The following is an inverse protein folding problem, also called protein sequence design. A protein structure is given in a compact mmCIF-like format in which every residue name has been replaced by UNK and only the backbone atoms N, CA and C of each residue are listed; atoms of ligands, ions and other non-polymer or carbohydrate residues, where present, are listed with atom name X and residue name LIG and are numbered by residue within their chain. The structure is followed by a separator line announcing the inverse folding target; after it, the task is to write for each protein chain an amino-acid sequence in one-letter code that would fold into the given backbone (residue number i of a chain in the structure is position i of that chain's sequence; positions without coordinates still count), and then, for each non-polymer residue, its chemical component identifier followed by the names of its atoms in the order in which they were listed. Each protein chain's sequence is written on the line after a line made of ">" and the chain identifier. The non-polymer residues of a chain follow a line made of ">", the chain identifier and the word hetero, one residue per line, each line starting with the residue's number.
data_IF_447900989191
#
_entry.id   IF_447900989191
#
_cell.length_a   1.000
_cell.length_b   1.000
_cell.length_c   1.000
_cell.angle_alpha   90.00
_cell.angle_beta   90.00
_cell.angle_gamma   90.00
#
_symmetry.space_group_name_H-M   'P 1'
#
loop_
_entity.id
_entity.type
_entity.pdbx_description
1 polymer ?
#
# COMPACT_ATOMS: atom_id res chain seq x y z
N UNK A 1 6.76 13.79 -16.73
CA UNK A 1 6.56 12.35 -15.83
C UNK A 1 5.58 11.54 -15.87
N UNK A 2 5.36 10.23 -16.14
CA UNK A 2 4.19 9.57 -16.03
C UNK A 2 3.66 9.61 -14.77
N UNK A 3 2.62 9.98 -14.64
CA UNK A 3 1.84 10.49 -13.44
C UNK A 3 1.90 8.56 -12.75
N UNK A 4 2.58 7.78 -12.47
CA UNK A 4 2.41 6.94 -11.63
C UNK A 4 1.95 7.38 -9.84
N UNK A 5 0.74 6.30 -9.62
CA UNK A 5 0.58 6.62 -8.24
C UNK A 5 1.21 5.19 -7.47
N UNK A 6 2.25 5.71 -6.94
CA UNK A 6 2.88 5.03 -6.16
C UNK A 6 2.84 4.86 -4.70
N UNK A 7 3.28 3.61 -3.91
CA UNK A 7 3.01 3.86 -2.77
C UNK A 7 4.28 2.87 -2.04
N UNK A 8 4.51 3.46 -0.61
CA UNK A 8 4.84 2.80 0.43
C UNK A 8 3.79 1.76 1.33
N UNK A 9 3.97 0.60 1.21
CA UNK A 9 3.40 -0.35 2.02
C UNK A 9 4.11 -0.46 3.57
N UNK A 10 3.50 0.18 5.12
CA UNK A 10 3.81 0.38 6.23
C UNK A 10 3.90 -0.83 6.89
N UNK A 11 2.95 -1.65 7.04
CA UNK A 11 2.69 -2.72 7.95
C UNK A 11 3.53 -3.50 8.33
N UNK A 12 3.76 -4.40 7.08
CA UNK A 12 4.45 -5.57 7.26
C UNK A 12 5.08 -5.45 5.72
N UNK A 13 6.02 -6.86 5.44
CA UNK A 13 7.12 -7.23 4.31
C UNK A 13 6.42 -7.71 2.83
N UNK A 14 5.03 -7.77 3.76
CA UNK A 14 3.99 -8.32 1.89
C UNK A 14 2.51 -7.71 2.65
N UNK A 15 1.77 -8.42 1.58
CA UNK A 15 0.27 -7.95 1.55
C UNK A 15 -0.46 -8.63 2.89
N UNK A 16 -0.58 -7.73 3.73
CA UNK A 16 -1.64 -8.89 4.71
C UNK A 16 -2.54 -9.68 5.06
N UNK A 17 -3.09 -9.54 3.74
CA UNK A 17 -4.19 -10.31 3.05
C UNK A 17 -4.44 -10.79 1.00
N UNK A 18 -4.94 -11.46 0.71
CA UNK A 18 -5.46 -11.48 -0.79
C UNK A 18 -6.25 -10.12 -1.14
N UNK A 19 -6.94 -9.80 0.36
CA UNK A 19 -7.78 -8.37 -0.07
C UNK A 19 -7.41 -6.92 0.18
N UNK A 20 -6.18 -7.42 0.74
CA UNK A 20 -4.54 -6.23 0.96
C UNK A 20 -4.57 -5.91 -0.33
N UNK A 21 -3.84 -6.88 -1.13
CA UNK A 21 -3.14 -6.84 -2.51
C UNK A 21 -3.89 -6.73 -3.15
N UNK A 22 -5.08 -7.39 -3.53
CA UNK A 22 -6.15 -6.51 -4.58
C UNK A 22 -6.50 -5.58 -4.03
N UNK A 23 -6.92 -4.81 -3.52
CA UNK A 23 -6.76 -3.14 -2.93
C UNK A 23 -5.74 -2.98 -3.49
N UNK A 24 -4.53 -2.97 -3.20
CA UNK A 24 -3.01 -2.58 -3.27
C UNK A 24 -3.15 -1.87 -4.88
N UNK A 25 -3.03 -3.54 -5.80
CA UNK A 25 -3.35 -3.90 -7.05
C UNK A 25 -4.77 -2.65 -7.87
N UNK A 26 -5.43 -2.40 -7.38
CA UNK A 26 -6.64 -1.60 -8.09
C UNK A 26 -6.44 0.06 -7.62
N UNK A 27 -5.25 0.36 -6.82
CA UNK A 27 -4.94 1.77 -6.57
C UNK A 27 -4.10 2.26 -7.22
N UNK A 28 -2.88 1.48 -6.86
CA UNK A 28 -1.28 1.95 -7.12
C UNK A 28 -0.83 1.05 -8.76
N UNK A 29 0.39 1.60 -9.42
CA UNK A 29 1.07 1.07 -9.89
C UNK A 29 2.09 0.14 -9.04
N UNK A 30 2.60 0.31 -8.55
CA UNK A 30 3.81 0.14 -7.69
C UNK A 30 3.65 0.48 -5.67
N UNK A 31 3.77 -0.31 -5.25
CA UNK A 31 3.50 -0.82 -4.08
C UNK A 31 5.28 -1.57 -3.31
N UNK A 32 6.11 -0.20 -2.66
CA UNK A 32 7.48 -0.56 -2.39
C UNK A 32 6.97 -1.07 -0.85
N UNK A 33 7.77 -2.37 -1.10
CA UNK A 33 8.06 -3.24 -0.18
C UNK A 33 9.84 -3.06 0.68
N UNK A 34 10.23 -1.89 0.88
CA UNK A 34 11.36 -1.59 1.59
C UNK A 34 12.42 -2.46 2.56
N UNK A 35 13.55 -2.88 2.05
CA UNK A 35 14.78 -4.01 2.69
C UNK A 35 14.52 -5.07 2.45
N UNK A 36 12.42 -5.51 2.01
CA UNK A 36 12.61 -7.16 1.54
C UNK A 36 13.27 -7.64 0.34
N UNK A 37 13.71 -8.85 0.49
CA UNK A 37 14.44 -9.97 -0.36
C UNK A 37 13.49 -11.28 -0.61
N UNK A 38 13.03 -11.45 -2.12
CA UNK A 38 12.31 -12.54 -2.53
C UNK A 38 12.81 -12.70 -3.43
N UNK A 39 13.47 -14.18 -3.56
CA UNK A 39 13.90 -14.96 -4.94
C UNK A 39 13.11 -14.56 -6.26
N UNK A 40 13.90 -15.18 -7.39
CA UNK A 40 13.05 -14.51 -8.70
C UNK A 40 13.02 -16.12 -9.39
N UNK A 41 13.79 -17.35 -8.49
CA UNK A 41 13.43 -18.99 -9.14
C UNK A 41 11.77 -19.26 -8.90
N UNK A 42 11.64 -20.24 -9.81
CA UNK A 42 9.99 -20.81 -10.10
C UNK A 42 10.66 -21.53 -8.35
N UNK A 43 9.43 -21.70 -7.31
CA UNK A 43 9.45 -21.95 -5.95
C UNK A 43 8.96 -23.18 -5.80
N UNK A 44 9.47 -24.63 -5.63
CA UNK A 44 8.29 -25.56 -5.02
C UNK A 44 7.24 -25.42 -3.89
N UNK A 45 5.72 -25.04 -4.96
CA UNK A 45 4.87 -25.05 -4.11
C UNK A 45 4.43 -25.99 -3.11
N UNK A 46 4.48 -27.13 -2.68
CA UNK A 46 4.41 -28.15 -1.79
C UNK A 46 5.25 -28.35 -0.80
N UNK A 47 6.67 -27.68 -1.21
CA UNK A 47 7.74 -27.75 -0.12
C UNK A 47 7.80 -26.77 0.45
N UNK A 48 7.31 -25.67 -0.27
CA UNK A 48 6.52 -24.42 0.70
C UNK A 48 5.11 -24.72 1.84
N UNK A 49 4.24 -24.82 1.01
CA UNK A 49 3.29 -25.65 2.08
C UNK A 49 3.66 -26.75 3.11
N UNK A 50 4.28 -27.59 2.99
CA UNK A 50 4.74 -28.69 4.23
C UNK A 50 5.70 -27.70 5.32
N UNK A 51 6.57 -26.94 4.52
CA UNK A 51 7.32 -26.25 5.76
C UNK A 51 6.08 -24.97 6.45
N UNK A 52 5.80 -24.60 6.13
CA UNK A 52 4.46 -23.56 6.97
C UNK A 52 3.91 -24.43 7.79
N UNK A 53 3.16 -25.38 7.07
CA UNK A 53 2.80 -26.27 8.20
C UNK A 53 3.36 -27.02 9.09
N UNK A 54 4.78 -27.51 8.66
CA UNK A 54 5.81 -27.93 9.81
C UNK A 54 5.82 -26.68 10.76
N UNK A 55 6.13 -25.54 10.46
CA UNK A 55 6.43 -24.27 11.57
C UNK A 55 4.75 -24.04 12.09
N UNK A 56 3.83 -24.12 11.96
CA UNK A 56 2.63 -24.33 12.74
C UNK A 56 2.37 -25.38 13.76
N UNK A 57 2.94 -26.41 12.99
CA UNK A 57 2.65 -27.57 14.42
C UNK A 57 3.89 -27.97 15.60
N UNK A 58 4.72 -26.73 15.34
CA UNK A 58 5.98 -26.76 16.22
C UNK A 58 5.20 -26.67 17.84
N UNK A 59 4.20 -26.76 18.31
CA UNK A 59 3.23 -25.90 19.09
C UNK A 59 3.95 -25.39 19.64
N UNK A 60 4.55 -24.18 19.37
CA UNK A 60 5.17 -23.00 20.14
C UNK A 60 4.38 -21.85 19.34
N UNK A 61 4.06 -20.63 20.76
CA UNK A 61 3.08 -20.10 20.81
C UNK A 61 3.58 -19.05 19.48
N UNK A 62 2.56 -18.99 18.03
CA UNK A 62 3.50 -17.96 17.24
C UNK A 62 3.00 -16.58 17.57
N UNK A 63 4.51 -16.07 17.32
CA UNK A 63 4.82 -14.70 17.79
C UNK A 63 4.84 -13.64 16.33
N UNK A 64 5.03 -12.72 16.40
CA UNK A 64 4.68 -11.79 15.49
C UNK A 64 5.59 -11.68 14.22
N UNK A 65 6.82 -12.36 14.52
CA UNK A 65 7.62 -12.59 13.51
C UNK A 65 7.93 -13.65 12.78
N UNK A 66 7.26 -14.73 13.43
CA UNK A 66 6.77 -16.36 13.01
C UNK A 66 5.44 -16.05 11.81
N UNK A 67 4.80 -15.21 12.55
CA UNK A 67 3.61 -15.02 11.58
C UNK A 67 4.19 -14.41 10.07
N UNK A 68 4.54 -13.19 10.49
CA UNK A 68 5.59 -12.44 9.51
C UNK A 68 5.89 -13.15 8.55
N UNK A 69 7.12 -14.24 8.88
CA UNK A 69 7.87 -15.57 8.27
C UNK A 69 6.81 -16.03 7.83
N UNK A 70 6.05 -16.92 8.26
CA UNK A 70 4.37 -17.90 7.42
C UNK A 70 3.68 -16.63 6.30
N UNK A 71 3.74 -15.88 6.23
CA UNK A 71 3.04 -14.59 5.33
C UNK A 71 4.24 -14.60 4.08
N UNK A 72 5.65 -14.29 4.49
CA UNK A 72 6.12 -14.44 3.44
C UNK A 72 6.30 -16.05 2.49
N UNK A 73 6.52 -16.77 3.61
CA UNK A 73 6.51 -17.85 2.69
C UNK A 73 5.44 -18.38 2.09
N UNK A 74 4.00 -17.92 2.17
CA UNK A 74 2.99 -18.36 1.67
C UNK A 74 2.95 -16.96 0.20
N UNK A 75 3.10 -15.75 0.61
CA UNK A 75 3.02 -15.10 -0.86
C UNK A 75 4.63 -15.15 -1.68
N UNK A 76 5.48 -16.01 -1.28
CA UNK A 76 6.85 -16.30 -2.42
C UNK A 76 6.15 -16.87 -3.56
N UNK A 77 5.19 -17.95 -3.45
CA UNK A 77 5.32 -18.20 -4.85
C UNK A 77 4.73 -17.56 -6.12
N UNK A 78 3.76 -16.22 -5.40
CA UNK A 78 2.65 -15.78 -6.06
C UNK A 78 3.63 -14.34 -6.97
N UNK A 79 4.81 -14.15 -6.06
CA UNK A 79 5.33 -12.77 -6.06
C UNK A 79 5.48 -12.25 -8.11
N UNK A 80 5.57 -13.77 -8.39
CA UNK A 80 6.16 -13.66 -10.17
C UNK A 80 4.89 -13.08 -11.22
N UNK A 81 3.72 -12.99 -10.27
CA UNK A 81 2.01 -12.21 -11.05
C UNK A 81 1.68 -10.62 -10.51
N UNK A 82 2.63 -10.73 -9.86
CA UNK A 82 2.51 -9.37 -9.25
C UNK A 82 3.81 -8.51 -9.15
N UNK A 83 4.96 -8.92 -9.40
CA UNK A 83 6.27 -7.94 -10.06
C UNK A 83 6.55 -6.91 -10.61
N UNK A 84 5.27 -6.64 -11.33
CA UNK A 84 5.13 -4.89 -11.29
C UNK A 84 4.78 -3.99 -10.41
N UNK A 85 4.11 -4.64 -9.58
CA UNK A 85 3.08 -3.88 -8.46
C UNK A 85 3.74 -4.37 -7.15
N UNK A 86 4.33 -5.32 -6.55
CA UNK A 86 5.18 -5.44 -5.25
C UNK A 86 6.49 -5.21 -5.92
N UNK A 87 6.79 -4.01 -5.38
CA UNK A 87 8.70 -4.06 -5.60
C UNK A 87 9.09 -3.57 -4.49
N UNK A 88 9.52 -5.15 -4.14
CA UNK A 88 10.76 -5.63 -3.15
C UNK A 88 12.54 -4.80 -3.54
N UNK A 89 12.65 -3.87 -2.51
CA UNK A 89 13.93 -3.20 -2.40
C UNK A 89 15.49 -3.76 -1.76
N UNK A 90 15.45 -4.90 -1.37
CA UNK A 90 16.52 -5.12 -0.94
C UNK A 90 17.15 -6.61 -1.81
N UNK A 91 18.25 -6.82 -2.56
CA UNK A 91 19.38 -7.41 -2.77
C UNK A 91 19.79 -9.17 -2.16
N UNK A 92 20.19 -9.65 -3.03
CA UNK A 92 20.82 -11.03 -2.12
C UNK A 92 21.56 -10.89 -1.38
N UNK A 93 22.63 -9.57 -1.42
CA UNK A 93 23.98 -9.19 -0.66
C UNK A 93 23.55 -8.77 0.93
N UNK A 94 22.41 -8.30 1.10
CA UNK A 94 21.43 -7.87 2.11
C UNK A 94 20.89 -8.90 3.19
N UNK A 95 21.96 -9.43 3.92
CA UNK A 95 21.81 -10.72 4.68
C UNK A 95 20.57 -10.67 5.80
N UNK A 96 19.89 -9.53 6.29
CA UNK A 96 19.01 -10.00 7.20
C UNK A 96 18.10 -8.94 6.13
N UNK A 97 17.57 -8.83 4.70
CA UNK A 97 17.55 -7.36 4.41
C UNK A 97 18.06 -6.58 4.32
N UNK A 98 17.47 -5.27 3.77
CA UNK A 98 18.31 -4.04 3.76
C UNK A 98 18.00 -2.83 4.62
N UNK A 99 18.65 -2.78 5.78
CA UNK A 99 17.88 -1.70 6.60
C UNK A 99 18.43 -0.19 6.80
N UNK A 100 17.69 0.64 6.38
CA UNK A 100 18.40 2.36 5.81
C UNK A 100 19.17 2.68 7.44
N UNK A 101 19.68 3.78 7.01
CA UNK A 101 20.50 4.35 8.13
C UNK A 101 19.36 5.35 8.97
N UNK A 102 19.43 5.17 10.27
CA UNK A 102 18.67 5.69 11.00
C UNK A 102 17.28 5.07 11.60
N UNK A 103 17.30 3.81 10.86
CA UNK A 103 16.02 3.12 11.33
C UNK A 103 15.57 2.82 12.76
N UNK A 104 16.80 2.32 13.28
CA UNK A 104 17.33 1.80 14.68
C UNK A 104 16.65 2.87 15.92
N UNK A 105 16.97 3.96 15.55
CA UNK A 105 16.44 5.04 16.43
C UNK A 105 14.81 5.50 16.43
N UNK A 106 13.94 4.74 15.09
CA UNK A 106 12.62 5.13 14.58
C UNK A 106 12.09 3.63 15.23
N UNK A 107 12.42 2.57 15.23
CA UNK A 107 12.22 1.27 15.41
C UNK A 107 12.28 1.36 17.21
N UNK A 108 13.32 1.93 17.65
CA UNK A 108 12.95 2.16 19.48
C UNK A 108 12.06 2.80 19.86
N UNK A 109 11.49 3.98 19.15
CA UNK A 109 10.66 4.87 19.02
C UNK A 109 9.48 4.42 18.74
N UNK A 110 9.24 3.73 18.02
CA UNK A 110 8.01 2.38 17.36
C UNK A 110 7.67 1.12 18.69
N UNK A 111 8.64 1.19 19.75
CA UNK A 111 8.93 -0.19 20.14
C UNK A 111 8.01 0.99 21.07
N UNK A 112 8.22 1.87 21.73
CA UNK A 112 7.79 2.82 22.85
C UNK A 112 6.68 3.24 22.77
N UNK A 113 5.40 3.47 21.74
CA UNK A 113 4.74 3.54 21.18
C UNK A 113 3.58 2.04 21.27
N UNK A 114 4.35 1.40 21.27
CA UNK A 114 3.63 0.12 21.00
C UNK A 114 3.27 -0.26 22.48
N UNK A 115 4.58 -0.78 23.40
CA UNK A 115 4.55 -0.85 24.72
C UNK A 115 4.54 -0.35 25.63
N UNK A 116 5.13 1.41 25.21
CA UNK A 116 5.21 2.40 26.29
C UNK A 116 6.74 2.47 26.54
N UNK A 117 7.18 3.04 27.75
CA UNK A 117 8.57 3.42 28.64
C UNK A 117 9.30 2.08 28.69
N UNK A 118 10.29 1.86 28.47
CA UNK A 118 10.66 1.07 29.32
C UNK A 118 11.14 0.71 30.62
N UNK A 119 10.45 -0.54 30.98
CA UNK A 119 11.23 -0.31 32.95
C UNK A 119 12.47 0.13 32.82
N UNK A 120 12.65 0.68 34.30
CA UNK A 120 14.29 0.73 34.78
C UNK A 120 15.01 -0.54 34.44
N UNK A 121 16.31 -0.21 34.12
CA UNK A 121 17.42 -1.16 33.32
C UNK A 121 16.90 -2.30 32.75
N UNK A 122 15.90 -2.12 32.07
CA UNK A 122 15.15 -2.78 30.71
C UNK A 122 15.54 -1.90 29.31
N UNK A 123 16.30 -3.00 28.50
CA UNK A 123 16.67 -2.64 27.01
C UNK A 123 16.21 -3.36 26.58
N UNK A 124 14.98 -2.55 25.77
CA UNK A 124 14.11 -3.64 24.39
C UNK A 124 15.53 -3.88 23.70
N UNK A 125 15.21 -5.40 23.02
CA UNK A 125 16.16 -5.97 21.86
C UNK A 125 15.63 -6.32 20.70
N UNK A 126 15.62 -4.95 19.77
CA UNK A 126 15.19 -5.20 18.48
C UNK A 126 15.70 -5.98 17.72
N UNK A 127 14.36 -7.07 17.24
CA UNK A 127 15.20 -8.31 15.67
C UNK A 127 15.50 -7.26 14.28
N UNK A 128 16.66 -6.87 13.83
CA UNK A 128 16.95 -6.84 13.26
C UNK A 128 16.66 -7.12 11.78
N UNK A 129 16.28 -7.99 11.22
CA UNK A 129 15.41 -9.06 10.98
C UNK A 129 15.76 -10.51 10.71
N UNK A 130 15.16 -11.06 9.09
CA UNK A 130 15.23 -12.92 9.18
C UNK A 130 15.79 -13.17 7.86
N UNK A 131 16.23 -14.17 7.75
CA UNK A 131 16.49 -14.77 6.29
C UNK A 131 16.37 -16.47 6.70
N UNK A 132 15.55 -16.89 5.37
CA UNK A 132 14.99 -18.16 5.65
C UNK A 132 15.24 -18.61 4.34
N UNK A 133 16.04 -19.81 4.08
CA UNK A 133 16.42 -20.78 3.44
C UNK A 133 14.95 -20.99 2.49
N UNK A 134 14.35 -21.40 1.08
CA UNK A 134 13.39 -21.71 0.40
C UNK A 134 13.46 -23.41 0.69
N UNK A 135 12.92 -24.24 0.84
CA UNK A 135 12.66 -25.75 0.91
C UNK A 135 12.56 -26.08 -0.67
N UNK A 136 13.35 -26.60 -0.85
CA UNK A 136 13.87 -27.80 -2.03
C UNK A 136 14.74 -26.39 -2.78
N UNK A 137 15.33 -25.55 -2.41
CA UNK A 137 16.55 -24.92 -3.02
C UNK A 137 17.92 -25.01 -2.21
N UNK A 138 19.11 -24.56 -2.71
CA UNK A 138 20.31 -24.29 -1.88
C UNK A 138 20.41 -23.13 -1.59
N UNK A 139 19.78 -22.04 -2.39
CA UNK A 139 20.62 -20.87 -2.61
C UNK A 139 19.38 -19.73 -2.43
N UNK A 140 18.19 -19.90 -2.59
CA UNK A 140 16.97 -18.84 -2.45
C UNK A 140 16.86 -18.61 -1.22
N UNK A 141 16.63 -17.56 -0.32
CA UNK A 141 16.66 -17.24 0.66
C UNK A 141 15.56 -15.78 0.72
N UNK A 142 14.44 -15.85 1.25
CA UNK A 142 13.55 -14.68 1.90
C UNK A 142 14.19 -13.94 2.85
N UNK A 143 14.20 -12.88 2.44
CA UNK A 143 15.47 -11.81 3.45
C UNK A 143 14.59 -10.41 3.84
N UNK A 144 14.12 -10.28 5.18
CA UNK A 144 13.36 -8.63 5.49
C UNK A 144 13.62 -8.29 6.92
N UNK A 145 13.43 -7.27 7.23
CA UNK A 145 13.87 -6.32 8.58
C UNK A 145 12.60 -6.87 9.42
N UNK A 146 13.23 -6.84 10.25
CA UNK A 146 12.17 -7.04 11.65
C UNK A 146 10.98 -6.43 11.98
N UNK A 147 10.49 -6.98 12.74
CA UNK A 147 8.36 -6.24 12.95
C UNK A 147 8.59 -4.81 12.89
N UNK A 148 9.57 -4.33 13.80
CA UNK A 148 9.54 -3.00 13.60
C UNK A 148 10.61 -1.90 12.73
N UNK A 149 11.86 -2.96 12.65
CA UNK A 149 12.58 -2.58 11.72
C UNK A 149 12.51 -2.04 10.30
N UNK A 150 11.07 -3.17 10.04
CA UNK A 150 10.47 -2.78 8.46
C UNK A 150 9.66 -1.78 8.38
N UNK A 151 8.84 -1.05 9.77
CA UNK A 151 7.68 0.21 9.19
C UNK A 151 8.79 1.28 9.56
N UNK A 152 9.99 1.30 10.14
CA UNK A 152 10.89 2.25 10.19
C UNK A 152 11.89 2.47 8.98
N UNK A 153 11.93 1.25 8.43
CA UNK A 153 12.61 1.25 7.12
C UNK A 153 11.90 1.68 6.37
N UNK A 154 10.65 1.49 6.54
CA UNK A 154 9.35 2.06 5.17
C UNK A 154 8.77 3.94 5.48
N UNK A 155 9.20 4.38 6.39
CA UNK A 155 9.41 5.59 6.71
C UNK A 155 10.21 6.78 6.09
N UNK A 156 11.52 5.79 6.30
CA UNK A 156 12.35 6.27 5.48
C UNK A 156 12.56 6.65 4.45
N UNK A 157 12.54 5.43 3.93
CA UNK A 157 11.84 4.71 2.62
C UNK A 157 11.20 5.81 2.12
N UNK A 158 9.91 6.13 2.21
CA UNK A 158 8.34 7.00 1.77
C UNK A 158 8.94 8.41 2.15
N UNK A 159 9.91 9.09 2.97
CA UNK A 159 10.36 10.24 2.81
C UNK A 159 11.20 10.53 2.00
N UNK A 160 12.04 9.88 1.90
CA UNK A 160 13.41 9.79 0.83
C UNK A 160 12.86 9.76 -0.32
N UNK A 161 11.69 9.38 -1.02
CA UNK A 161 11.71 8.92 -2.00
C UNK A 161 10.26 10.18 -2.33
N UNK A 162 9.88 10.47 -1.10
CA UNK A 162 8.41 11.32 -1.54
C UNK A 162 7.44 10.64 -1.91
N UNK A 163 6.84 9.05 -1.57
CA UNK A 163 5.94 8.33 -1.78
C UNK A 163 4.96 8.33 -0.37
N UNK A 164 3.93 8.76 -0.73
CA UNK A 164 2.86 8.18 0.10
C UNK A 164 2.88 6.96 1.13
N UNK A 165 2.95 6.82 2.33
CA UNK A 165 3.24 5.57 2.87
C UNK A 165 1.73 5.17 3.43
N UNK A 166 1.37 3.61 3.59
CA UNK A 166 0.30 3.40 3.63
C UNK A 166 0.32 1.59 4.89
N UNK A 167 -0.57 2.59 5.54
CA UNK A 167 -0.59 1.55 6.71
C UNK A 167 -2.34 0.82 6.63
N UNK A 168 -2.37 -0.43 6.58
CA UNK A 168 -3.69 -1.03 6.46
C UNK A 168 -3.85 -2.21 7.95
N UNK A 169 -2.90 -1.56 9.18
CA UNK A 169 -2.88 -2.00 10.02
C UNK A 169 -3.42 -0.87 11.23
N UNK A 170 -4.63 -1.23 11.93
CA UNK A 170 -5.22 0.00 12.66
C UNK A 170 -4.02 0.46 14.12
N UNK A 171 -3.52 -0.75 14.60
CA UNK A 171 -2.94 -1.14 15.57
C UNK A 171 -1.11 -0.73 15.62
N UNK A 172 -1.10 -0.49 14.42
CA UNK A 172 0.48 -0.02 14.21
C UNK A 172 0.22 1.51 14.46
N UNK A 173 1.22 2.16 15.16
CA UNK A 173 1.55 3.58 15.20
C UNK A 173 2.24 4.46 14.10
N UNK A 174 1.58 5.16 13.10
CA UNK A 174 1.63 6.02 11.90
C UNK A 174 2.29 7.14 12.49
N UNK A 175 3.24 7.49 12.29
CA UNK A 175 4.31 8.71 13.01
C UNK A 175 4.71 9.67 12.43
N UNK A 176 4.65 11.09 12.73
CA UNK A 176 4.07 11.73 12.11
C UNK A 176 5.06 12.64 11.37
N UNK A 177 5.21 13.44 9.69
CA UNK A 177 5.69 13.87 8.99
C UNK A 177 5.72 14.87 9.95
N UNK A 178 7.03 15.18 10.21
CA UNK A 178 7.58 16.62 11.34
C UNK A 178 7.10 17.86 10.75
N UNK A 179 6.03 18.41 11.03
CA UNK A 179 5.65 19.93 10.45
C UNK A 179 5.22 20.22 8.80
N UNK A 180 5.57 18.90 7.94
CA UNK A 180 4.48 18.76 6.87
C UNK A 180 3.10 18.76 6.79
N UNK A 181 2.97 20.25 6.18
CA UNK A 181 1.37 20.38 6.29
C UNK A 181 0.86 19.41 5.04
N UNK A 182 -0.37 18.50 5.22
CA UNK A 182 -0.66 17.93 3.72
C UNK A 182 -1.17 18.92 2.35
N UNK A 183 -1.22 20.10 2.85
CA UNK A 183 -1.34 21.40 2.03
C UNK A 183 -0.11 21.47 0.94
N UNK A 184 -0.39 22.13 0.07
CA UNK A 184 0.40 22.03 -1.31
C UNK A 184 1.32 20.94 -1.96
N UNK A 185 0.94 19.52 -1.06
CA UNK A 185 1.36 17.93 -1.25
C UNK A 185 0.58 17.34 -2.25
N UNK A 186 0.74 17.90 -3.34
CA UNK A 186 -0.48 17.18 -4.95
C UNK A 186 -0.38 15.29 -4.78
N UNK A 187 0.73 14.98 -4.80
CA UNK A 187 0.68 13.70 -4.81
C UNK A 187 0.04 12.68 -3.52
N UNK A 188 0.08 13.20 -2.59
CA UNK A 188 -0.10 12.83 -1.48
C UNK A 188 -2.03 13.02 -1.57
N UNK A 189 -2.25 14.35 -1.72
CA UNK A 189 -3.98 14.57 -2.23
C UNK A 189 -4.25 14.12 -2.91
N UNK A 190 -3.79 13.79 -4.32
CA UNK A 190 -4.56 12.73 -5.00
C UNK A 190 -4.54 11.15 -4.38
N UNK A 191 -3.51 11.13 -4.07
CA UNK A 191 -3.52 9.76 -3.07
C UNK A 191 -4.97 9.83 -2.32
N UNK A 192 -4.95 10.62 -1.43
CA UNK A 192 -6.43 10.41 -0.55
C UNK A 192 -7.55 10.15 -1.44
N UNK A 193 -7.59 11.00 -2.54
CA UNK A 193 -9.03 11.16 -3.30
C UNK A 193 -8.81 9.57 -4.05
N UNK A 194 -7.82 9.49 -4.32
CA UNK A 194 -8.09 7.97 -4.67
C UNK A 194 -8.64 6.76 -4.34
N UNK A 195 -7.90 7.04 -2.93
CA UNK A 195 -8.37 5.62 -1.83
C UNK A 195 -10.20 6.24 -1.75
N UNK A 196 -10.23 7.28 -1.42
CA UNK A 196 -11.77 7.57 -1.34
C UNK A 196 -12.97 7.44 -2.31
N UNK A 197 -12.27 8.04 -3.93
CA UNK A 197 -13.14 7.31 -5.03
C UNK A 197 -13.12 5.80 -5.01
N UNK A 198 -11.91 4.88 -4.92
CA UNK A 198 -12.03 3.51 -4.55
C UNK A 198 -13.49 3.21 -4.11
N UNK A 199 -13.43 3.59 -2.47
CA UNK A 199 -14.11 2.92 -1.39
C UNK A 199 -15.76 3.19 -2.15
N UNK A 200 -16.28 4.01 -3.23
CA UNK A 200 -17.63 4.35 -3.65
C UNK A 200 -17.82 2.99 -4.56
N UNK A 201 -16.53 2.24 -5.12
CA UNK A 201 -16.70 0.69 -5.96
C UNK A 201 -16.71 -0.10 -5.04
N UNK A 202 -15.51 -0.78 -4.18
CA UNK A 202 -15.05 -1.34 -3.41
C UNK A 202 -16.02 -2.25 -2.46
N UNK A 203 -16.87 -1.69 -2.09
CA UNK A 203 -17.79 -3.01 -1.37
C UNK A 203 -18.62 -4.03 -2.19
N UNK A 204 -18.23 -3.74 -4.04
CA UNK A 204 -18.99 -5.53 -4.80
C UNK A 204 -17.63 -5.76 -5.14
N UNK A 205 -16.15 -5.53 -4.77
CA UNK A 205 -15.16 -6.31 -5.53
C UNK A 205 -14.81 -7.39 -5.02
N UNK A 206 -14.53 -8.74 -5.56
CA UNK A 206 -14.62 -10.29 -4.87
C UNK A 206 -12.79 -10.22 -4.70
N UNK A 207 -12.28 -10.70 -3.86
CA UNK A 207 -10.75 -10.60 -3.32
C UNK A 207 -10.53 -11.48 -4.58
N UNK A 208 -9.26 -10.97 -5.43
CA UNK A 208 -8.69 -11.44 -6.57
C UNK A 208 -7.76 -12.63 -6.15
N UNK A 209 -7.20 -13.82 -6.83
CA UNK A 209 -5.90 -14.12 -6.93
C UNK A 209 -4.78 -13.75 -7.80
N UNK A 210 -3.68 -13.36 -7.42
CA UNK A 210 -2.58 -12.63 -8.00
C UNK A 210 -2.08 -12.80 -9.26
N UNK A 211 -2.55 -14.11 -9.86
CA UNK A 211 -2.92 -13.93 -11.23
C UNK A 211 -3.77 -13.44 -11.95
N UNK A 212 -4.97 -13.22 -11.40
CA UNK A 212 -6.23 -12.91 -11.64
C UNK A 212 -6.53 -11.42 -11.79
N UNK A 213 -5.19 -10.47 -10.36
CA UNK A 213 -4.93 -8.84 -10.25
C UNK A 213 -3.96 -8.97 -11.54
N UNK A 214 -3.36 -9.72 -11.80
CA UNK A 214 -2.18 -9.56 -13.15
C UNK A 214 -2.93 -9.27 -14.30
N UNK A 215 -3.85 -10.02 -14.76
CA UNK A 215 -4.47 -10.29 -15.98
C UNK A 215 -5.47 -8.30 -15.80
N UNK A 216 -6.59 -8.39 -14.65
CA UNK A 216 -6.98 -6.95 -14.33
C UNK A 216 -6.32 -5.81 -14.81
N UNK A 217 -4.76 -5.81 -14.14
CA UNK A 217 -3.87 -4.43 -14.47
C UNK A 217 -3.49 -4.21 -16.03
N UNK A 218 -3.25 -5.58 -16.40
CA UNK A 218 -3.04 -5.09 -17.93
C UNK A 218 -4.47 -4.55 -19.03
N UNK A 219 -5.70 -5.34 -18.35
CA UNK A 219 -6.98 -4.67 -19.07
C UNK A 219 -7.34 -3.19 -18.84
N UNK A 220 -6.73 -2.78 -17.02
CA UNK A 220 -6.83 -1.57 -16.98
C UNK A 220 -5.92 -0.02 -17.37
N UNK A 221 -5.07 -1.00 -17.69
CA UNK A 221 -3.98 -0.09 -18.19
C UNK A 221 -4.32 1.44 -18.96
N UNK A 222 -5.26 0.76 -19.90
CA UNK A 222 -5.15 2.06 -21.10
C UNK A 222 -6.19 3.40 -20.12
N UNK A 223 -7.26 2.54 -18.93
CA UNK A 223 -7.61 3.90 -18.55
C UNK A 223 -7.17 4.32 -16.79
N UNK A 224 -5.89 3.76 -16.40
CA UNK A 224 -5.38 4.17 -15.05
C UNK A 224 -5.30 5.67 -15.61
N UNK A 225 -4.83 5.85 -16.22
CA UNK A 225 -3.77 7.23 -16.93
C UNK A 225 -5.07 8.53 -16.79
N UNK A 226 -6.53 8.32 -17.00
CA UNK A 226 -7.35 9.34 -17.07
C UNK A 226 -7.72 8.81 -15.92
N UNK A 227 -7.99 8.51 -15.26
CA UNK A 227 -8.63 8.05 -14.06
C UNK A 227 -7.33 9.14 -12.92
N UNK A 228 -5.86 9.18 -13.13
CA UNK A 228 -4.72 9.98 -12.45
C UNK A 228 -4.95 11.34 -12.60
N UNK A 229 -5.08 11.63 -13.87
CA UNK A 229 -5.76 13.38 -14.19
C UNK A 229 -6.49 13.84 -13.55
N UNK A 230 -7.61 12.96 -13.14
CA UNK A 230 -9.04 13.36 -12.51
C UNK A 230 -8.20 13.56 -11.29
N UNK A 231 -8.00 12.97 -10.57
CA UNK A 231 -8.06 12.38 -9.06
C UNK A 231 -6.37 13.78 -8.87
N UNK A 232 -5.82 14.08 -9.76
CA UNK A 232 -4.52 15.18 -9.42
C UNK A 232 -5.34 16.28 -9.85
N UNK A 233 -6.37 16.63 -10.94
CA UNK A 233 -7.07 17.81 -11.12
C UNK A 233 -7.93 17.97 -9.65
N UNK A 234 -8.51 16.62 -8.84
CA UNK A 234 -9.46 17.12 -7.66
C UNK A 234 -8.51 17.91 -6.45
N UNK A 235 -7.19 17.33 -6.65
CA UNK A 235 -6.13 17.41 -5.34
C UNK A 235 -5.82 18.74 -5.32
N UNK A 236 -6.36 19.50 -6.32
CA UNK A 236 -6.01 21.38 -6.08
C UNK A 236 -7.52 21.76 -5.73
N UNK A 237 -8.85 21.30 -6.16
CA UNK A 237 -9.84 21.46 -5.21
C UNK A 237 -9.63 21.34 -3.87
N UNK A 238 -9.36 20.59 -3.58
CA UNK A 238 -8.87 19.51 -2.24
C UNK A 238 -7.98 20.55 -1.47
N UNK A 239 -6.88 20.79 -1.95
CA UNK A 239 -5.89 21.91 -1.64
C UNK A 239 -6.50 23.00 -1.34
N UNK A 240 -7.76 23.94 -1.90
CA UNK A 240 -7.90 24.82 -1.91
C UNK A 240 -8.91 24.87 -0.57
N UNK A 241 -9.99 23.78 -0.38
CA UNK A 241 -10.70 23.45 1.04
C UNK A 241 -9.93 23.29 2.17
N UNK A 242 -8.57 22.79 2.08
CA UNK A 242 -7.93 22.54 3.51
C UNK A 242 -7.24 23.42 4.34
N UNK A 243 -7.00 23.98 5.20
CA UNK A 243 -5.77 24.63 5.80
C UNK A 243 -4.91 23.91 6.05
N UNK A 244 -3.34 25.11 6.20
CA UNK A 244 -2.55 24.28 6.81
C UNK A 244 -1.89 23.87 7.90
N UNK A 245 -3.03 23.82 9.00
CA UNK A 245 -2.66 23.21 10.27
C UNK A 245 -4.15 21.87 10.06
N UNK A 246 -4.84 21.90 8.98
CA UNK A 246 -5.91 20.82 9.08
C UNK A 246 -5.38 19.27 9.31
N UNK A 247 -5.90 18.59 10.52
CA UNK A 247 -5.69 17.33 10.68
C UNK A 247 -5.66 16.08 9.69
N UNK A 248 -5.38 15.08 9.58
CA UNK A 248 -5.67 13.74 8.53
C UNK A 248 -7.12 13.72 8.32
N UNK A 249 -7.82 13.56 9.45
CA UNK A 249 -9.13 13.46 9.26
C UNK A 249 -10.26 14.41 8.95
N UNK A 250 -9.78 15.78 8.74
CA UNK A 250 -10.31 17.10 7.93
C UNK A 250 -10.35 16.54 6.67
N UNK A 251 -8.89 16.31 6.74
CA UNK A 251 -8.65 16.25 4.88
C UNK A 251 -9.25 14.85 4.73
N UNK A 252 -9.49 13.70 5.05
CA UNK A 252 -10.10 12.64 4.78
C UNK A 252 -11.71 13.00 4.44
N UNK A 253 -12.22 13.47 5.70
CA UNK A 253 -13.41 13.99 5.48
C UNK A 253 -13.91 14.99 3.99
N UNK A 254 -12.72 16.26 4.05
CA UNK A 254 -12.95 16.76 2.13
C UNK A 254 -12.87 15.79 1.35
N UNK A 255 -11.86 14.74 1.25
CA UNK A 255 -11.11 14.17 0.46
C UNK A 255 -13.08 12.91 -0.20
N UNK A 256 -13.60 12.73 0.92
CA UNK A 256 -14.90 11.54 0.79
C UNK A 256 -15.72 12.80 0.31
N UNK A 257 -16.09 13.70 0.99
CA UNK A 257 -16.92 14.63 -0.03
C UNK A 257 -17.14 15.10 -0.98
N UNK A 258 -15.76 15.66 -1.67
CA UNK A 258 -15.43 15.75 -2.91
C UNK A 258 -15.60 14.16 -4.20
N UNK A 259 -15.31 12.91 -3.30
CA UNK A 259 -15.80 11.90 -4.56
C UNK A 259 -16.83 11.59 -4.29
N UNK A 260 -18.01 11.82 -3.19
CA UNK A 260 -19.44 11.57 -2.91
C UNK A 260 -20.08 12.72 -3.87
N UNK A 261 -19.41 13.82 -3.49
CA UNK A 261 -20.30 14.55 -4.65
C UNK A 261 -19.77 14.64 -5.94
N UNK A 262 -18.79 14.28 -6.84
CA UNK A 262 -18.14 15.01 -7.75
C UNK A 262 -17.79 13.68 -8.32
N UNK A 263 -17.23 12.36 -7.67
CA UNK A 263 -17.28 11.18 -8.57
C UNK A 263 -17.99 10.25 -8.82
N UNK A 264 -18.89 10.07 -7.74
CA UNK A 264 -19.77 9.37 -7.42
C UNK A 264 -21.02 9.62 -8.81
N UNK A 265 -21.89 11.26 -8.96
CA UNK A 265 -22.28 10.94 -10.01
C UNK A 265 -21.69 10.61 -11.58
N UNK A 266 -20.75 10.53 -11.61
CA UNK A 266 -19.83 11.00 -13.10
C UNK A 266 -19.80 8.84 -13.03
N UNK A 267 -19.55 8.18 -11.75
CA UNK A 267 -19.46 6.79 -12.45
C UNK A 267 -21.19 6.57 -12.54
N UNK A 268 -22.38 7.31 -11.86
CA UNK A 268 -23.71 6.32 -12.27
C UNK A 268 -23.81 6.98 -13.58
N UNK A 269 -23.69 8.00 -14.39
CA UNK A 269 -23.85 8.39 -15.47
C UNK A 269 -23.11 7.68 -16.22
N UNK A 270 -21.90 7.24 -16.40
CA UNK A 270 -20.78 5.96 -16.97
C UNK A 270 -21.97 4.95 -16.75
N UNK A 271 -22.59 4.66 -15.70
CA UNK A 271 -22.97 3.03 -15.38
C UNK A 271 -24.38 3.81 -16.45
N UNK A 272 -25.04 4.90 -16.23
CA UNK A 272 -26.10 4.37 -17.25
C UNK A 272 -25.88 4.18 -18.87
N UNK A 273 -24.81 4.88 -19.03
CA UNK A 273 -24.26 4.74 -20.53
C UNK A 273 -24.40 3.43 -20.91
N UNK A 274 -23.20 2.76 -20.22
CA UNK A 274 -23.08 1.43 -20.13
C UNK A 274 -24.19 0.09 -20.35
N UNK A 275 -25.03 0.42 -19.37
CA UNK A 275 -26.69 -0.32 -18.87
C UNK A 275 -27.75 -0.26 -20.17
N UNK A 276 -27.70 0.63 -20.99
CA UNK A 276 -28.31 1.39 -22.33
C UNK A 276 -28.92 -0.23 -22.95
N UNK A 277 -29.73 -0.35 -23.55
CA UNK A 277 -30.25 -1.55 -23.55
C UNK A 277 -29.78 -2.60 -24.31
N UNK A 278 -29.34 -2.56 -25.10
CA UNK A 278 -28.23 -3.33 -26.44
C UNK A 278 -27.46 -4.83 -26.44
N UNK A 279 -27.49 -5.03 -24.89
CA UNK A 279 -26.28 -6.27 -25.11
C UNK A 279 -27.03 -7.09 -23.77
N UNK A 280 -26.88 -8.54 -23.88
CA UNK A 280 -27.43 -9.54 -23.34
C UNK A 280 -27.02 -10.00 -22.10
N UNK A 281 -25.89 -9.33 -21.03
CA UNK A 281 -24.81 -10.29 -20.20
C UNK A 281 -25.77 -9.89 -18.40
N UNK A 282 -26.92 -9.21 -18.54
CA UNK A 282 -27.85 -8.49 -17.41
C UNK A 282 -28.36 -9.28 -16.38
N UNK A 283 -28.26 -10.44 -16.22
CA UNK A 283 -28.98 -11.86 -15.38
C UNK A 283 -28.06 -12.32 -14.17
N UNK A 284 -26.96 -12.26 -13.59
CA UNK A 284 -26.11 -12.89 -12.83
C UNK A 284 -25.83 -12.08 -11.77
N UNK A 285 -26.15 -10.89 -11.68
CA UNK A 285 -25.17 -9.96 -10.44
C UNK A 285 -25.95 -10.36 -9.33
N UNK A 286 -26.74 -11.37 -9.14
CA UNK A 286 -27.35 -10.64 -7.29
C UNK A 286 -27.11 -11.88 -5.95
N UNK A 287 -25.99 -12.52 -6.47
CA UNK A 287 -25.50 -13.82 -5.47
C UNK A 287 -24.78 -13.71 -4.19
N UNK A 288 -23.85 -12.47 -4.19
CA UNK A 288 -22.80 -12.57 -4.00
C UNK A 288 -22.36 -11.09 -3.04
N UNK A 289 -23.53 -10.94 -2.35
CA UNK A 289 -23.50 -9.89 -1.38
C UNK A 289 -23.53 -10.16 0.19
N UNK A 290 -22.51 -11.00 0.58
CA UNK A 290 -22.19 -11.52 1.94
C UNK A 290 -20.91 -11.35 2.54
N UNK A 291 -20.65 -10.38 3.54
CA UNK A 291 -20.08 -10.06 4.47
C UNK A 291 -18.31 -9.79 3.58
N UNK A 292 -18.02 -8.47 3.35
CA UNK A 292 -16.11 -8.08 3.82
C UNK A 292 -16.48 -7.12 5.09
N UNK A 293 -15.87 -6.84 6.34
CA UNK A 293 -15.57 -6.41 7.55
C UNK A 293 -14.95 -4.99 7.22
N UNK A 294 -15.74 -4.00 7.08
CA UNK A 294 -14.77 -2.63 7.38
C UNK A 294 -13.07 -2.49 5.71
N UNK A 295 -13.45 -3.07 4.73
CA UNK A 295 -12.54 -2.49 3.66
C UNK A 295 -12.00 -1.45 4.01
N UNK A 296 -12.53 -0.24 4.48
CA UNK A 296 -13.03 1.34 3.87
C UNK A 296 -11.99 2.12 5.56
N UNK A 297 -11.51 1.75 6.31
CA UNK A 297 -11.02 2.06 7.40
C UNK A 297 -9.39 2.32 8.28
N UNK A 298 -8.70 1.54 7.43
CA UNK A 298 -7.43 1.78 7.92
C UNK A 298 -6.37 1.49 6.35
N UNK A 299 -6.15 3.13 6.11
CA UNK A 299 -5.28 3.48 4.78
C UNK A 299 -5.36 5.09 5.16
N UNK A 300 -4.20 5.24 6.20
CA UNK A 300 -4.38 7.07 6.54
C UNK A 300 -2.62 6.64 5.82
N UNK A 301 -2.62 7.65 4.87
CA UNK A 301 -1.85 8.77 4.10
C UNK A 301 -0.44 9.51 4.74
N UNK A 302 -1.17 10.08 5.95
CA UNK A 302 -0.41 10.56 6.76
C UNK A 302 -0.39 10.02 8.61
N UNK A 303 0.65 10.65 9.04
CA UNK A 303 0.68 10.10 10.61
C UNK A 303 1.05 11.59 11.74
N UNK A 304 0.71 10.96 12.96
CA UNK A 304 -0.24 11.67 13.90
C UNK A 304 0.97 12.02 14.93
N UNK A 305 1.92 11.48 15.38
CA UNK A 305 3.16 11.55 16.62
C UNK A 305 4.42 12.17 15.87
N UNK A 306 4.55 13.43 17.01
CA UNK A 306 5.59 14.62 17.33
C UNK A 306 6.77 13.69 17.49
N UNK A 307 6.97 12.76 18.04
CA UNK A 307 8.52 12.37 18.87
C UNK A 307 8.79 11.78 17.45
N UNK A 308 8.44 10.70 17.06
CA UNK A 308 9.40 10.05 15.76
C UNK A 308 9.70 11.02 14.47
N UNK A 309 8.79 12.24 14.49
CA UNK A 309 8.90 12.94 13.21
C UNK A 309 10.22 13.53 13.55
N UNK A 310 10.61 14.32 15.18
CA UNK A 310 12.41 14.25 15.53
C UNK A 310 13.42 13.51 14.93
N UNK A 311 13.17 12.07 15.10
CA UNK A 311 13.95 10.83 15.09
C UNK A 311 14.46 11.24 13.25
N UNK A 312 12.90 10.96 12.78
CA UNK A 312 12.88 11.20 11.53
C UNK A 312 13.84 12.43 10.68
N UNK A 313 13.47 13.38 11.09
CA UNK A 313 14.40 14.95 10.71
C UNK A 313 15.81 14.73 10.90
N UNK A 314 16.22 14.30 12.44
CA UNK A 314 17.67 13.36 12.53
C UNK A 314 18.27 12.61 11.70
N UNK A 315 17.31 11.76 11.28
CA UNK A 315 17.82 10.39 10.24
C UNK A 315 17.82 11.20 8.75
N UNK A 316 17.25 12.34 8.33
CA UNK A 316 16.95 12.98 7.41
C UNK A 316 18.03 13.98 6.96
N UNK A 317 18.50 14.74 7.93
CA UNK A 317 19.65 15.80 8.46
C UNK A 317 20.90 15.38 7.35
N UNK A 318 21.35 14.44 7.85
CA UNK A 318 22.41 13.82 6.96
C UNK A 318 22.52 13.65 5.80
N UNK A 319 21.39 13.57 5.29
CA UNK A 319 21.14 13.45 3.65
C UNK A 319 20.80 14.84 2.38
N UNK A 320 19.96 15.74 3.12
CA UNK A 320 19.59 16.44 2.21
C UNK A 320 20.95 17.30 1.52
N UNK A 321 21.40 17.28 0.48
CA UNK A 321 21.72 17.84 -0.73
C UNK A 321 21.72 17.50 -1.82
N UNK A 322 20.99 18.09 -2.66
CA UNK A 322 20.81 17.81 -4.62
C UNK A 322 18.94 17.92 -4.24
N UNK A 323 18.69 19.10 -4.79
CA UNK A 323 17.97 19.62 -6.26
C UNK A 323 16.40 19.61 -6.03
N UNK A 324 15.93 20.81 -6.56
CA UNK A 324 14.34 20.92 -7.03
C UNK A 324 14.44 20.95 -8.50
N UNK A 325 12.92 21.45 -8.81
CA UNK A 325 12.25 22.12 -10.07
C UNK A 325 11.89 21.39 -11.88
N UNK A 326 10.88 20.97 -12.06
CA UNK A 326 9.46 21.59 -12.28
C UNK A 326 9.64 21.77 -14.02
N UNK A 327 8.67 21.71 -15.09
CA UNK A 327 7.03 22.37 -14.66
C UNK A 327 6.83 22.18 -16.08
N UNK A 328 5.09 21.57 -16.12
CA UNK A 328 3.74 21.82 -17.32
C UNK A 328 4.35 21.22 -18.50
N UNK A 329 3.54 20.95 -19.49
CA UNK A 329 2.00 20.73 -19.66
C UNK A 329 1.71 20.45 -21.28
N UNK A 330 0.44 19.79 -21.41
CA UNK A 330 -0.26 20.28 -22.59
C UNK A 330 -1.52 19.13 -22.74
N UNK A 331 -2.99 19.87 -23.27
CA UNK A 331 -4.07 18.88 -23.01
C UNK A 331 -4.66 18.85 -24.53
N UNK A 332 -5.14 17.75 -24.53
CA UNK A 332 -6.89 17.10 -25.10
C UNK A 332 -8.02 16.12 -24.99
N UNK A 333 -9.08 16.59 -25.16
CA UNK A 333 -10.24 16.31 -24.52
C UNK A 333 -10.23 14.48 -24.59
N UNK A 334 -11.20 14.51 -23.76
CA UNK A 334 -12.84 12.84 -23.65
C UNK A 334 -12.32 11.59 -24.01
N UNK A 335 -12.16 11.20 -23.45
CA UNK A 335 -12.67 9.44 -23.10
C UNK A 335 -12.96 9.74 -21.03
N UNK A 336 -13.85 9.71 -20.94
CA UNK A 336 -14.14 9.74 -19.55
C UNK A 336 -13.17 9.26 -18.41
N UNK A 337 -12.87 10.28 -17.50
CA UNK A 337 -11.85 10.26 -16.70
C UNK A 337 -12.10 9.21 -15.60
N UNK A 338 -13.56 8.89 -14.95
CA UNK A 338 -13.48 7.73 -14.15
C UNK A 338 -14.06 6.30 -14.49
N UNK A 339 -13.69 5.87 -16.10
CA UNK A 339 -13.71 4.84 -16.62
C UNK A 339 -13.29 4.13 -15.90
N UNK A 340 -12.11 4.10 -15.46
CA UNK A 340 -11.30 3.04 -14.43
C UNK A 340 -11.78 2.16 -13.63
N UNK A 341 -12.40 3.23 -12.92
CA UNK A 341 -13.42 2.09 -11.59
C UNK A 341 -15.05 1.65 -11.89
N UNK A 342 -15.12 2.07 -13.33
CA UNK A 342 -16.00 0.84 -13.78
C UNK A 342 -15.44 -0.49 -14.43
N UNK A 343 -14.15 0.07 -14.44
CA UNK A 343 -13.15 -1.09 -15.19
C UNK A 343 -13.23 -1.99 -13.77
N UNK A 344 -12.77 -1.93 -12.48
CA UNK A 344 -12.70 -2.26 -11.29
C UNK A 344 -14.09 -2.84 -10.31
N UNK A 345 -14.89 -1.93 -10.64
CA UNK A 345 -16.42 -2.70 -10.96
C UNK A 345 -17.00 -3.67 -11.93
N UNK A 346 -16.43 -3.68 -13.16
CA UNK A 346 -16.63 -4.94 -13.85
C UNK A 346 -16.62 -6.27 -13.48
N UNK A 347 -15.18 -6.40 -12.69
CA UNK A 347 -15.04 -7.75 -12.30
C UNK A 347 -15.86 -8.35 -11.41
N UNK A 348 -16.97 -7.35 -11.17
CA UNK A 348 -17.90 -8.46 -9.93
C UNK A 348 -19.13 -8.90 -10.88
N UNK A 349 -18.95 -8.88 -12.34
CA UNK A 349 -19.39 -9.18 -12.89
C UNK A 349 -19.53 -10.21 -14.03
N UNK A 350 -20.11 -11.52 -13.18
CA UNK A 350 -19.06 -12.39 -14.23
C UNK A 350 -19.96 -12.40 -15.78
N UNK A 351 -19.33 -13.74 -16.56
CA UNK A 351 -19.61 -14.34 -17.73
C UNK A 351 -20.84 -15.11 -17.66
#
# INVERSE_FOLDING_TARGET
>A
MESSLDAVYYSQQVPKSPATLTLLGLIFDRVYFPGVHFPSSDLDQDAIHREIERIKRSGVQIDISTAQLIQCLDFAPHKKHVEDLCIFTASNEDTFGKVDKGAEAIAMELERLVFGPPPPNFFPRLETGYAKGIPGSKTDVIRFPGWLYYPANALIFASKNQIPLINDDPTLPVPGLGGVSPKNNAKLLSTILTIESMKLVLPEIPTLAPQELAEFRIESRPHTKSFRAAMLKLSKELNAAIHSDAKLADVQQAARFMAETTVAPAIEELRGFIKSPKRPWHKKAAKYAMMIPSLALSFSALPTNLQIATALTFALGELVDLRDAEIEKDQKMKRSEFYYLLQAQRITSPK
#
